data_IF_124170880226
#
_entry.id   IF_124170880226
#
_cell.length_a   1.000
_cell.length_b   1.000
_cell.length_c   1.000
_cell.angle_alpha   90.00
_cell.angle_beta   90.00
_cell.angle_gamma   90.00
#
_symmetry.space_group_name_H-M   'P 1'
#
loop_
_entity.id
_entity.type
_entity.pdbx_description
1 polymer ?
#
# COMPACT_ATOMS: atom_id res chain seq x y z
N UNK A 1 -14.28 -16.24 -20.67
CA UNK A 1 -13.03 -15.89 -20.25
C UNK A 1 -13.50 -14.80 -19.48
N UNK A 2 -13.73 -14.89 -17.85
CA UNK A 2 -14.07 -13.96 -17.08
C UNK A 2 -12.88 -13.18 -16.84
N UNK A 3 -12.32 -12.05 -17.25
CA UNK A 3 -11.36 -11.08 -16.42
C UNK A 3 -11.93 -10.63 -15.41
N UNK A 4 -11.49 -11.87 -14.31
CA UNK A 4 -11.95 -11.29 -13.32
C UNK A 4 -10.66 -10.44 -12.29
N UNK A 5 -11.04 -9.02 -11.74
CA UNK A 5 -9.98 -9.10 -10.62
C UNK A 5 -9.15 -10.23 -9.74
N UNK A 6 -8.04 -9.70 -9.30
CA UNK A 6 -7.63 -10.81 -8.27
C UNK A 6 -7.95 -10.72 -7.06
N UNK A 7 -7.98 -9.29 -7.05
CA UNK A 7 -8.39 -8.99 -5.48
C UNK A 7 -9.22 -7.35 -6.06
N UNK A 8 -10.36 -7.04 -4.96
CA UNK A 8 -11.90 -5.95 -5.20
C UNK A 8 -12.08 -5.82 -3.70
N UNK A 9 -12.02 -4.63 -3.97
CA UNK A 9 -12.23 -3.79 -2.68
C UNK A 9 -13.41 -2.29 -3.07
N UNK A 10 -14.49 -2.75 -2.21
CA UNK A 10 -15.61 -1.79 -3.03
C UNK A 10 -16.15 -1.45 -1.28
N UNK A 11 -16.20 0.00 -1.52
CA UNK A 11 -17.11 1.13 -0.52
C UNK A 11 -16.16 0.75 0.88
N UNK A 12 -14.97 0.10 1.26
CA UNK A 12 -14.33 -0.38 2.42
C UNK A 12 -14.32 0.89 3.48
N UNK A 13 -14.78 0.76 4.68
CA UNK A 13 -15.08 1.66 5.70
C UNK A 13 -14.20 1.26 6.35
N UNK A 14 -13.31 1.64 7.40
CA UNK A 14 -12.87 1.34 8.67
C UNK A 14 -12.68 2.77 9.63
N UNK A 15 -13.16 2.42 10.80
CA UNK A 15 -13.81 3.84 12.21
C UNK A 15 -12.31 2.88 12.95
N UNK A 16 -11.51 3.75 14.22
CA UNK A 16 -11.18 3.38 15.45
C UNK A 16 -11.78 4.67 16.34
N UNK A 17 -12.04 3.60 17.61
CA UNK A 17 -12.50 4.74 18.68
C UNK A 17 -10.93 5.70 19.38
N UNK A 18 -10.69 7.28 19.47
CA UNK A 18 -9.74 7.86 19.82
C UNK A 18 -9.79 6.88 21.33
N UNK A 19 -8.57 6.95 22.28
CA UNK A 19 -8.41 6.89 23.34
C UNK A 19 -8.88 8.10 24.61
N UNK A 20 -9.41 8.48 24.88
CA UNK A 20 -9.88 9.55 25.70
C UNK A 20 -9.07 9.19 27.13
N UNK A 21 -8.26 10.67 27.26
CA UNK A 21 -7.74 10.86 28.89
C UNK A 21 -8.68 10.82 29.78
N UNK A 22 -8.12 10.25 30.97
CA UNK A 22 -9.11 10.06 32.21
C UNK A 22 -10.51 11.44 32.49
N UNK A 23 -9.60 12.48 32.00
CA UNK A 23 -10.68 13.61 32.09
C UNK A 23 -12.04 13.72 31.15
N UNK A 24 -11.54 12.87 29.63
CA UNK A 24 -13.05 13.05 29.00
C UNK A 24 -13.75 11.60 29.14
N UNK A 25 -13.16 10.98 29.83
CA UNK A 25 -14.12 9.38 30.45
C UNK A 25 -14.79 9.73 30.97
N UNK A 26 -15.30 10.93 32.24
CA UNK A 26 -15.75 11.51 33.67
C UNK A 26 -16.65 12.25 33.07
N UNK A 27 -16.44 13.04 31.88
CA UNK A 27 -17.81 13.83 30.92
C UNK A 27 -18.74 13.16 30.32
N UNK A 28 -18.96 12.38 30.32
CA UNK A 28 -19.57 11.81 29.19
C UNK A 28 -20.03 11.69 27.75
N UNK A 29 -18.75 12.38 27.45
CA UNK A 29 -18.67 12.75 25.86
C UNK A 29 -19.05 11.20 25.10
N UNK A 30 -19.57 11.28 24.09
CA UNK A 30 -19.31 10.18 23.09
C UNK A 30 -17.96 10.28 22.57
N UNK A 31 -17.16 8.93 22.52
CA UNK A 31 -16.04 8.81 21.71
C UNK A 31 -15.46 9.37 20.56
N UNK A 32 -14.75 10.47 20.30
CA UNK A 32 -14.44 10.65 18.80
C UNK A 32 -13.44 9.38 17.84
N UNK A 33 -14.44 8.98 16.58
CA UNK A 33 -13.82 7.97 15.82
C UNK A 33 -13.48 8.80 15.22
N UNK A 34 -12.02 8.16 14.62
CA UNK A 34 -11.04 8.30 13.40
C UNK A 34 -11.43 7.28 12.38
N UNK A 35 -11.85 8.48 11.05
CA UNK A 35 -12.05 7.42 10.22
C UNK A 35 -10.66 7.32 9.26
N UNK A 36 -10.39 5.89 9.31
CA UNK A 36 -8.77 5.56 8.67
C UNK A 36 -9.10 5.48 7.12
N UNK A 37 -10.33 4.63 6.87
CA UNK A 37 -11.02 4.81 5.62
C UNK A 37 -12.45 5.06 5.27
N UNK A 38 -12.72 5.29 4.53
CA UNK A 38 -14.05 6.26 4.35
C UNK A 38 -14.86 5.76 2.63
N UNK A 39 -14.91 4.99 2.38
CA UNK A 39 -15.20 4.30 1.33
C UNK A 39 -14.11 3.92 0.01
N UNK A 40 -13.19 3.30 0.24
CA UNK A 40 -12.12 2.68 -0.66
C UNK A 40 -12.87 1.91 -1.61
N UNK A 41 -12.61 2.23 -2.82
CA UNK A 41 -13.23 1.03 -3.85
C UNK A 41 -11.95 1.39 -4.70
N UNK A 42 -11.87 0.24 -5.23
CA UNK A 42 -10.32 -0.20 -5.86
C UNK A 42 -10.04 -1.69 -6.21
N UNK A 43 -9.51 -1.90 -7.65
CA UNK A 43 -9.11 -3.29 -8.02
C UNK A 43 -7.56 -3.84 -8.06
N UNK A 44 -7.22 -4.68 -8.09
CA UNK A 44 -5.66 -5.73 -8.71
C UNK A 44 -5.75 -6.51 -9.10
N UNK A 45 -5.08 -6.34 -10.16
CA UNK A 45 -5.43 -7.54 -11.82
C UNK A 45 -3.95 -8.73 -11.20
N UNK A 46 -4.11 -9.86 -11.87
CA UNK A 46 -3.10 -11.02 -11.99
C UNK A 46 -1.63 -10.56 -12.38
N UNK A 47 -1.24 -10.22 -11.87
CA UNK A 47 0.79 -10.54 -12.73
C UNK A 47 0.78 -8.55 -12.54
N UNK A 48 -0.15 -7.63 -11.93
CA UNK A 48 -0.32 -6.34 -11.88
C UNK A 48 0.70 -5.77 -10.16
N UNK A 49 0.99 -4.57 -10.86
CA UNK A 49 1.50 -3.54 -9.67
C UNK A 49 0.65 -2.27 -9.77
N UNK A 50 0.19 -2.48 -8.53
CA UNK A 50 -0.74 -1.40 -8.12
C UNK A 50 -0.32 -0.79 -6.93
N UNK A 51 0.43 0.67 -6.95
CA UNK A 51 0.54 1.18 -6.16
C UNK A 51 -0.28 1.95 -5.26
N UNK A 52 -0.53 2.23 -3.77
CA UNK A 52 -1.36 3.42 -3.28
C UNK A 52 -0.53 3.68 -2.21
N UNK A 53 -0.50 5.37 -3.34
CA UNK A 53 0.06 6.45 -2.79
C UNK A 53 -0.60 7.85 -2.29
N UNK A 54 -0.28 8.67 -0.99
CA UNK A 54 -0.72 9.77 -0.60
C UNK A 54 -0.31 10.07 0.72
N UNK A 55 -0.40 11.27 0.93
CA UNK A 55 0.30 11.64 2.60
C UNK A 55 0.32 10.93 3.66
N UNK A 56 0.91 10.88 4.54
CA UNK A 56 1.15 10.43 5.80
C UNK A 56 -0.21 10.76 6.42
N UNK A 57 -0.77 9.48 6.97
CA UNK A 57 -2.09 9.27 7.65
C UNK A 57 -2.95 9.12 7.15
N UNK A 58 -3.08 9.15 5.50
CA UNK A 58 -4.55 9.45 4.73
C UNK A 58 -5.16 8.05 5.09
N UNK A 59 -4.80 6.79 5.60
CA UNK A 59 -5.38 5.40 5.22
C UNK A 59 -4.73 4.20 5.17
N UNK A 60 -3.34 4.84 4.04
CA UNK A 60 -2.77 3.25 2.96
C UNK A 60 -2.65 2.49 4.25
N UNK A 61 -1.61 2.14 4.82
CA UNK A 61 -1.62 1.03 6.02
C UNK A 61 -2.38 0.33 6.77
N UNK A 62 -3.57 1.31 6.79
CA UNK A 62 -5.06 0.67 7.67
C UNK A 62 -5.81 -0.46 6.52
N UNK A 63 -5.93 0.30 5.63
CA UNK A 63 -6.11 -0.82 4.04
C UNK A 63 -5.04 -1.88 3.82
N UNK A 64 -3.69 -2.03 3.81
CA UNK A 64 -3.03 -2.87 3.77
C UNK A 64 -3.27 -3.84 4.90
N UNK A 65 -3.12 -3.79 5.97
CA UNK A 65 -3.87 -4.33 7.21
C UNK A 65 -4.97 -5.27 7.13
N UNK A 66 -6.26 -4.18 6.73
CA UNK A 66 -7.62 -4.56 6.58
C UNK A 66 -7.33 -5.78 5.39
N UNK A 67 -6.88 -5.77 4.33
CA UNK A 67 -7.02 -6.69 2.71
C UNK A 67 -6.19 -8.05 3.64
N UNK A 68 -5.25 -7.94 4.40
CA UNK A 68 -4.22 -8.80 4.86
C UNK A 68 -5.30 -9.71 6.39
N UNK A 69 -6.68 -9.71 6.47
CA UNK A 69 -7.14 -9.96 7.93
C UNK A 69 -6.48 -9.25 9.28
N UNK A 70 -5.62 -8.64 8.97
CA UNK A 70 -5.38 -7.79 10.72
C UNK A 70 -6.35 -6.75 11.44
N UNK A 71 -6.81 -6.25 10.46
CA UNK A 71 -7.81 -5.40 10.87
C UNK A 71 -9.34 -5.41 10.15
N UNK A 72 -10.31 -5.97 10.71
CA UNK A 72 -11.85 -5.82 10.43
C UNK A 72 -11.89 -4.47 9.49
N UNK A 73 -12.69 -4.80 8.87
CA UNK A 73 -13.58 -3.07 8.18
C UNK A 73 -15.00 -3.54 8.80
N UNK A 74 -15.58 -2.20 8.97
CA UNK A 74 -17.06 -1.63 9.68
C UNK A 74 -17.67 -2.45 8.75
N UNK A 75 -17.63 -1.94 7.60
CA UNK A 75 -18.57 -2.18 6.07
C UNK A 75 -17.66 -2.24 5.19
N UNK A 76 -18.18 -2.11 3.94
CA UNK A 76 -17.73 -2.59 2.43
C UNK A 76 -17.86 -4.19 2.25
N UNK A 77 -17.22 -4.66 1.12
CA UNK A 77 -16.59 -5.43 0.76
C UNK A 77 -15.12 -6.13 -0.06
N UNK A 78 -15.28 -6.97 0.20
CA UNK A 78 -13.03 -7.40 -0.13
C UNK A 78 -13.34 -8.63 -0.98
N UNK A 79 -13.34 -9.05 -2.24
CA UNK A 79 -13.60 -9.94 -2.90
C UNK A 79 -12.21 -10.12 -3.55
N UNK A 80 -11.92 -11.73 -2.76
CA UNK A 80 -10.40 -12.67 -3.37
C UNK A 80 -10.73 -13.12 -4.75
N UNK A 81 -11.04 -13.23 -5.80
CA UNK A 81 -11.50 -14.25 -6.87
C UNK A 81 -12.94 -14.48 -6.73
N UNK A 82 -13.52 -13.10 -6.75
CA UNK A 82 -14.80 -13.12 -6.53
C UNK A 82 -15.67 -13.50 -4.73
N UNK A 83 -14.81 -14.25 -3.93
CA UNK A 83 -15.12 -14.76 -2.69
C UNK A 83 -14.61 -13.56 -2.02
N UNK A 84 -15.96 -13.30 -1.06
CA UNK A 84 -16.21 -12.65 -0.30
C UNK A 84 -14.96 -13.23 1.17
N UNK A 85 -14.01 -11.81 1.38
CA UNK A 85 -12.67 -12.49 2.42
C UNK A 85 -13.26 -12.15 3.59
N UNK A 86 -14.26 -11.38 4.11
CA UNK A 86 -14.60 -10.89 5.26
C UNK A 86 -15.58 -12.00 5.83
N UNK A 87 -15.94 -13.42 5.14
CA UNK A 87 -16.47 -13.86 5.81
C UNK A 87 -15.89 -15.38 5.97
N UNK A 88 -14.75 -15.38 5.48
CA UNK A 88 -13.69 -16.75 5.55
C UNK A 88 -13.51 -16.68 7.03
N UNK A 89 -13.87 -18.06 7.39
CA UNK A 89 -13.31 -18.58 8.65
C UNK A 89 -12.46 -20.09 8.85
N UNK A 90 -11.13 -20.33 9.81
CA UNK A 90 -10.67 -21.46 9.89
C UNK A 90 -9.99 -21.89 8.97
N UNK A 91 -10.16 -23.01 8.14
CA UNK A 91 -9.24 -23.65 6.83
C UNK A 91 -9.46 -22.16 5.46
N UNK A 92 -10.63 -21.96 5.38
CA UNK A 92 -10.60 -21.13 4.36
C UNK A 92 -10.22 -19.73 4.60
N UNK A 93 -9.84 -19.22 5.92
CA UNK A 93 -9.22 -17.79 6.47
C UNK A 93 -7.67 -18.17 5.95
N UNK A 94 -7.46 -19.59 6.47
CA UNK A 94 -5.45 -19.88 6.69
C UNK A 94 -5.41 -19.92 5.07
N UNK A 95 -5.79 -20.80 3.82
CA UNK A 95 -5.80 -20.51 2.25
C UNK A 95 -5.50 -18.79 2.15
N UNK A 96 -6.52 -18.21 2.43
CA UNK A 96 -6.97 -16.89 1.65
C UNK A 96 -5.00 -15.93 2.58
N UNK A 97 -4.76 -16.06 3.38
CA UNK A 97 -3.65 -15.37 4.43
C UNK A 97 -2.56 -15.76 3.35
N UNK A 98 -2.59 -17.99 3.44
CA UNK A 98 -1.56 -18.17 2.50
C UNK A 98 -1.21 -17.45 1.19
N UNK A 99 -2.75 -17.09 0.10
CA UNK A 99 -2.48 -16.71 -1.02
C UNK A 99 -2.04 -14.99 -1.22
N UNK A 100 -2.54 -13.91 0.20
CA UNK A 100 -2.14 -13.21 0.28
C UNK A 100 -1.30 -12.63 1.33
N UNK A 101 -0.35 -12.06 1.12
CA UNK A 101 0.87 -11.81 1.87
C UNK A 101 1.46 -10.15 2.18
N UNK A 102 1.94 -9.51 3.20
CA UNK A 102 2.05 -8.74 3.79
C UNK A 102 3.63 -8.81 4.15
N UNK A 103 4.17 -7.98 3.41
CA UNK A 103 5.90 -7.26 4.19
C UNK A 103 5.31 -5.87 4.50
N UNK A 104 6.04 -5.65 5.91
CA UNK A 104 5.73 -4.41 6.70
C UNK A 104 6.59 -3.70 6.70
N UNK A 105 6.41 -2.30 6.91
CA UNK A 105 7.39 -0.96 7.06
C UNK A 105 8.75 -1.25 7.68
N UNK A 106 8.90 -1.85 9.01
CA UNK A 106 9.53 -2.33 10.08
C UNK A 106 9.73 -3.58 9.83
N UNK A 107 11.66 -3.85 9.27
CA UNK A 107 11.81 -5.15 9.19
C UNK A 107 12.28 -5.74 10.40
N UNK A 108 13.03 -5.20 11.52
CA UNK A 108 13.44 -5.20 12.09
C UNK A 108 12.16 -5.89 13.32
N UNK A 109 11.03 -5.01 13.41
CA UNK A 109 9.65 -5.47 14.37
C UNK A 109 9.01 -6.70 13.34
N UNK A 110 9.02 -6.92 11.97
CA UNK A 110 8.53 -8.32 11.56
C UNK A 110 9.77 -9.49 11.40
N UNK A 111 10.91 -9.45 11.73
CA UNK A 111 11.42 -10.62 12.17
C UNK A 111 11.87 -10.80 13.50
N UNK A 112 11.77 -12.11 13.77
CA UNK A 112 12.11 -12.49 15.53
C UNK A 112 13.51 -12.58 15.16
N UNK A 113 14.46 -11.85 16.38
CA UNK A 113 15.51 -11.51 16.74
C UNK A 113 16.25 -12.92 16.93
N UNK A 114 15.21 -14.10 18.19
CA UNK A 114 15.87 -14.98 18.73
C UNK A 114 16.05 -16.30 17.54
N UNK A 115 15.44 -16.18 16.47
CA UNK A 115 15.57 -17.04 15.46
C UNK A 115 16.57 -17.06 13.87
N UNK A 116 17.48 -17.63 13.87
CA UNK A 116 18.03 -18.14 12.09
C UNK A 116 16.85 -17.75 11.28
N UNK A 117 17.62 -16.98 10.31
CA UNK A 117 17.09 -17.05 9.21
C UNK A 117 16.13 -18.52 7.99
N UNK A 118 17.10 -19.42 8.37
CA UNK A 118 16.29 -21.02 8.23
C UNK A 118 15.38 -21.26 8.67
N UNK A 119 15.53 -20.81 9.91
CA UNK A 119 14.49 -21.26 11.07
C UNK A 119 12.97 -20.49 10.98
N UNK A 120 13.10 -19.01 10.50
CA UNK A 120 12.35 -18.23 10.23
C UNK A 120 11.32 -18.75 8.70
N UNK A 121 11.87 -19.15 7.77
CA UNK A 121 11.40 -19.29 6.84
C UNK A 121 11.07 -20.79 6.80
N UNK A 122 11.61 -21.59 7.34
CA UNK A 122 11.54 -22.81 7.55
C UNK A 122 10.27 -23.24 8.36
N UNK A 123 10.12 -22.51 9.23
CA UNK A 123 8.75 -22.52 9.94
C UNK A 123 7.23 -21.88 9.02
N UNK A 124 7.50 -21.12 8.06
CA UNK A 124 6.03 -20.78 7.09
C UNK A 124 6.43 -22.54 6.12
N UNK A 125 7.03 -23.04 5.48
CA UNK A 125 7.45 -24.19 4.97
C UNK A 125 6.41 -25.44 6.42
N UNK A 126 6.75 -25.50 7.68
CA UNK A 126 6.31 -26.29 8.06
C UNK A 126 4.65 -26.44 8.17
N UNK A 127 4.20 -25.17 8.87
CA UNK A 127 2.83 -24.85 9.31
C UNK A 127 2.02 -25.10 7.90
N UNK A 128 2.48 -24.80 6.85
CA UNK A 128 1.69 -25.01 5.62
C UNK A 128 1.79 -26.16 4.62
N UNK A 129 2.66 -27.42 5.30
CA UNK A 129 2.86 -28.15 4.68
C UNK A 129 3.49 -28.11 3.08
N UNK A 130 4.07 -26.99 2.71
CA UNK A 130 4.48 -26.71 1.65
C UNK A 130 5.87 -28.12 0.38
N UNK A 131 7.00 -28.40 1.90
CA UNK A 131 7.53 -29.24 1.56
C UNK A 131 8.03 -30.29 2.20
N UNK A 132 8.30 -31.60 1.71
CA UNK A 132 8.24 -32.68 2.28
C UNK A 132 9.93 -32.51 3.35
N UNK A 133 9.73 -32.70 5.16
CA UNK A 133 11.24 -32.39 5.63
C UNK A 133 12.37 -32.45 5.33
N UNK A 134 12.83 -33.88 4.26
CA UNK A 134 14.08 -33.72 3.91
C UNK A 134 14.30 -32.56 2.76
N UNK A 135 13.21 -31.90 2.42
CA UNK A 135 13.90 -30.91 1.05
C UNK A 135 13.81 -29.30 1.67
N UNK A 136 13.48 -29.33 2.83
CA UNK A 136 13.18 -28.08 3.77
C UNK A 136 14.42 -27.14 3.54
N UNK A 137 15.26 -27.70 3.26
CA UNK A 137 16.76 -26.63 3.73
C UNK A 137 17.13 -26.24 2.32
N UNK A 138 16.80 -27.72 1.13
CA UNK A 138 17.09 -26.76 -0.74
C UNK A 138 16.23 -26.07 -0.93
N UNK A 139 14.78 -26.01 -0.42
CA UNK A 139 13.70 -25.06 -0.84
C UNK A 139 14.01 -23.75 0.37
N UNK A 140 14.92 -23.66 1.35
CA UNK A 140 15.15 -22.78 2.54
C UNK A 140 16.52 -21.70 1.70
N UNK A 141 17.02 -22.84 0.74
CA UNK A 141 18.54 -21.75 -0.20
C UNK A 141 18.14 -21.15 -1.55
N UNK A 142 16.76 -21.98 -2.07
CA UNK A 142 15.94 -21.30 -3.23
C UNK A 142 15.40 -19.98 -2.86
N UNK A 143 15.03 -19.89 -2.07
CA UNK A 143 13.92 -18.58 -1.61
C UNK A 143 15.55 -17.81 -1.19
N UNK A 144 16.21 -17.73 -0.39
CA UNK A 144 17.38 -17.02 -0.34
C UNK A 144 18.30 -16.75 -1.80
N UNK A 145 18.70 -17.29 -2.75
CA UNK A 145 18.82 -17.19 -3.81
C UNK A 145 18.02 -16.21 -4.68
N UNK A 146 16.63 -16.25 -4.96
CA UNK A 146 15.21 -15.36 -5.05
C UNK A 146 15.30 -13.85 -4.56
N UNK A 147 15.93 -13.91 -3.55
CA UNK A 147 16.36 -12.37 -2.67
C UNK A 147 17.43 -12.09 -2.52
N UNK A 148 18.42 -12.90 -4.01
CA UNK A 148 19.88 -12.64 -3.77
C UNK A 148 20.69 -12.49 -2.63
N UNK A 149 20.26 -13.64 -1.66
CA UNK A 149 21.35 -13.79 -0.71
C UNK A 149 21.61 -15.27 -0.89
N UNK A 150 23.36 -15.01 0.13
CA UNK A 150 23.42 -16.54 -0.03
C UNK A 150 22.75 -17.66 0.64
N UNK A 151 22.91 -18.55 0.57
CA UNK A 151 22.58 -19.71 1.29
C UNK A 151 22.80 -19.83 2.57
N UNK A 152 24.27 -19.74 3.04
CA UNK A 152 25.30 -19.42 4.25
C UNK A 152 23.98 -18.30 4.86
N UNK A 153 23.38 -17.32 4.29
CA UNK A 153 22.64 -17.06 5.45
C UNK A 153 21.29 -17.40 6.66
N UNK A 154 21.41 -18.40 5.89
CA UNK A 154 20.43 -19.58 6.68
C UNK A 154 20.86 -19.57 7.95
N UNK A 155 21.87 -19.92 8.42
CA UNK A 155 22.15 -20.24 9.60
C UNK A 155 22.50 -18.76 10.70
N UNK A 156 22.39 -17.77 10.33
CA UNK A 156 22.94 -16.47 10.70
C UNK A 156 21.26 -15.95 11.15
N UNK A 157 21.74 -14.91 11.99
CA UNK A 157 20.44 -13.92 13.07
C UNK A 157 20.01 -12.81 12.51
N UNK A 158 19.32 -12.43 12.30
CA UNK A 158 18.76 -11.03 11.90
C UNK A 158 19.31 -9.78 11.96
N UNK A 159 19.85 -9.78 13.38
CA UNK A 159 20.97 -8.74 13.93
C UNK A 159 22.09 -8.44 12.83
N UNK A 160 22.71 -9.60 12.34
CA UNK A 160 23.67 -9.80 11.70
C UNK A 160 23.57 -9.26 10.64
N UNK A 161 22.67 -8.84 9.73
CA UNK A 161 22.20 -8.34 8.58
C UNK A 161 22.18 -7.03 8.13
N UNK A 162 22.38 -6.41 7.37
CA UNK A 162 22.06 -4.94 6.83
C UNK A 162 20.75 -4.37 6.83
N UNK A 163 20.24 -2.99 7.08
CA UNK A 163 18.77 -3.04 6.83
C UNK A 163 18.46 -3.60 5.48
N UNK A 164 18.81 -3.66 4.19
CA UNK A 164 18.55 -3.72 3.03
C UNK A 164 18.38 -5.55 2.98
N UNK A 165 19.34 -6.12 3.61
CA UNK A 165 19.33 -7.58 3.31
C UNK A 165 18.29 -8.37 4.38
N UNK A 166 17.98 -7.91 5.54
CA UNK A 166 16.65 -7.76 6.35
C UNK A 166 15.39 -7.84 5.59
N UNK A 167 15.30 -6.32 4.73
CA UNK A 167 14.10 -6.41 4.28
C UNK A 167 14.03 -7.56 2.93
N UNK A 168 15.40 -7.77 2.27
CA UNK A 168 15.24 -8.83 1.49
C UNK A 168 14.92 -10.53 2.02
N UNK A 169 15.15 -10.33 3.73
CA UNK A 169 14.42 -11.67 4.19
C UNK A 169 13.11 -11.54 4.85
N UNK A 170 12.65 -10.22 4.90
CA UNK A 170 11.21 -10.41 4.69
C UNK A 170 10.61 -10.65 3.90
N UNK A 171 10.94 -10.29 2.22
CA UNK A 171 10.18 -10.65 1.20
C UNK A 171 10.17 -12.00 1.28
N UNK A 172 11.83 -12.62 1.58
CA UNK A 172 11.70 -14.01 1.15
C UNK A 172 10.76 -14.92 2.03
N UNK A 173 10.99 -14.21 3.43
CA UNK A 173 9.28 -15.08 4.26
C UNK A 173 8.37 -15.17 3.65
N UNK A 174 7.77 -13.83 2.71
CA UNK A 174 6.37 -14.03 2.45
C UNK A 174 6.13 -14.55 1.47
N UNK A 175 7.32 -14.75 0.40
CA UNK A 175 7.30 -15.52 -0.48
C UNK A 175 7.50 -16.94 -0.39
N UNK A 176 7.76 -17.92 0.59
CA UNK A 176 7.97 -18.92 1.67
C UNK A 176 6.49 -19.67 1.35
N UNK A 177 5.81 -19.17 1.25
CA UNK A 177 4.44 -19.78 1.22
C UNK A 177 3.72 -19.57 -0.25
N UNK A 178 4.19 -18.91 -1.10
CA UNK A 178 3.73 -18.63 -2.53
C UNK A 178 2.97 -17.85 -2.86
N UNK A 179 2.96 -16.94 -2.33
CA UNK A 179 1.39 -16.08 -2.10
C UNK A 179 1.17 -15.61 -3.75
N UNK A 180 0.28 -15.17 -4.35
CA UNK A 180 -0.28 -14.99 -5.73
C UNK A 180 -0.75 -13.23 -5.79
N UNK A 181 -0.80 -12.18 -4.00
CA UNK A 181 -0.78 -11.05 -3.93
C UNK A 181 0.32 -11.08 -2.92
N UNK A 182 1.00 -10.04 -3.05
CA UNK A 182 1.96 -9.02 -1.80
C UNK A 182 1.45 -7.66 -1.98
N UNK A 183 1.41 -7.75 -0.78
CA UNK A 183 1.33 -6.15 -0.16
C UNK A 183 2.59 -5.88 0.98
N UNK A 184 3.35 -4.96 -0.09
CA UNK A 184 4.56 -4.19 0.63
C UNK A 184 4.33 -2.84 0.68
N UNK A 185 4.13 -2.78 2.13
CA UNK A 185 3.54 -1.48 2.75
C UNK A 185 4.73 -0.37 3.18
N UNK A 186 5.16 0.24 2.63
CA UNK A 186 6.54 1.48 2.57
C UNK A 186 7.69 0.88 3.30
N UNK A 187 7.98 -0.30 2.39
CA UNK A 187 9.16 -1.32 2.77
C UNK A 187 10.25 -0.78 2.09
N UNK A 188 10.55 0.48 1.70
CA UNK A 188 11.88 1.30 1.09
C UNK A 188 12.11 2.29 1.88
N UNK A 189 11.18 2.86 3.10
CA UNK A 189 11.06 4.64 3.03
C UNK A 189 12.16 4.34 4.18
N UNK A 190 12.93 3.68 4.79
CA UNK A 190 13.89 3.80 5.80
C UNK A 190 15.13 3.09 5.46
N UNK A 191 14.96 2.85 3.81
CA UNK A 191 16.25 2.67 3.37
C UNK A 191 17.31 3.69 2.93
N UNK A 192 18.44 3.60 2.26
CA UNK A 192 19.08 4.76 1.28
C UNK A 192 19.09 4.44 -0.16
N UNK A 193 18.81 5.39 -1.04
CA UNK A 193 18.28 5.53 -2.27
C UNK A 193 19.01 4.28 -3.13
N UNK A 194 20.21 4.02 -2.99
CA UNK A 194 21.22 3.00 -3.78
C UNK A 194 20.44 1.80 -3.13
N UNK A 195 19.88 1.12 -2.30
CA UNK A 195 19.53 -0.07 -1.38
C UNK A 195 17.81 0.26 -1.94
N UNK A 196 17.21 1.11 -1.61
CA UNK A 196 16.05 1.66 -2.13
C UNK A 196 15.72 0.48 -3.47
N UNK A 197 16.74 1.21 -4.63
CA UNK A 197 16.69 0.89 -6.33
C UNK A 197 17.17 -0.63 -6.15
N UNK A 198 17.67 -1.02 -5.34
CA UNK A 198 18.17 -2.78 -5.32
C UNK A 198 16.52 -3.72 -4.68
N UNK A 199 15.97 -3.01 -3.83
CA UNK A 199 14.61 -3.28 -3.40
C UNK A 199 13.57 -3.46 -4.27
N UNK A 200 13.51 -2.22 -5.36
CA UNK A 200 12.81 -2.31 -6.55
C UNK A 200 12.57 -2.86 -7.82
N UNK A 201 13.97 -2.86 -8.22
CA UNK A 201 14.39 -3.88 -8.74
C UNK A 201 14.34 -5.71 -8.78
N UNK A 202 14.53 -5.98 -7.36
CA UNK A 202 14.11 -7.37 -6.87
C UNK A 202 12.21 -8.03 -6.94
N UNK A 203 11.97 -6.32 -6.59
CA UNK A 203 10.55 -6.71 -6.84
C UNK A 203 10.00 -6.87 -8.03
N UNK A 204 10.54 -5.73 -9.16
CA UNK A 204 10.03 -6.43 -10.46
C UNK A 204 10.23 -7.63 -10.92
N UNK A 205 11.69 -8.15 -10.64
CA UNK A 205 12.08 -9.24 -11.28
C UNK A 205 11.03 -10.28 -10.78
N UNK A 206 10.80 -10.41 -9.56
CA UNK A 206 10.17 -11.31 -8.70
C UNK A 206 8.69 -11.40 -9.00
N UNK A 207 7.98 -9.75 -9.72
CA UNK A 207 6.67 -9.81 -10.34
C UNK A 207 6.98 -10.36 -11.93
N UNK A 208 7.85 -9.98 -12.05
CA UNK A 208 7.78 -11.33 -13.50
C UNK A 208 8.30 -12.62 -13.33
N UNK A 209 9.13 -12.70 -12.63
CA UNK A 209 9.13 -14.26 -12.43
C UNK A 209 8.31 -15.50 -12.17
N UNK A 210 7.76 -14.66 -11.02
CA UNK A 210 6.89 -15.65 -10.31
C UNK A 210 5.23 -15.23 -11.06
N UNK A 211 4.48 -14.22 -11.77
CA UNK A 211 4.00 -13.96 -12.12
C UNK A 211 2.67 -13.04 -11.04
N UNK A 212 3.36 -12.52 -9.86
CA UNK A 212 3.10 -11.74 -8.70
C UNK A 212 2.29 -11.01 -8.67
N UNK A 213 1.37 -10.95 -7.97
CA UNK A 213 0.42 -9.23 -7.97
C UNK A 213 1.53 -8.42 -7.02
N UNK A 214 1.53 -7.50 -6.83
CA UNK A 214 1.56 -6.59 -6.06
C UNK A 214 0.93 -5.33 -5.91
N UNK A 215 0.41 -5.22 -4.57
CA UNK A 215 0.05 -3.46 -4.32
C UNK A 215 0.91 -3.10 -3.39
N UNK A 216 1.60 -2.19 -3.99
CA UNK A 216 2.62 -1.74 -3.52
C UNK A 216 2.46 0.41 -2.57
N UNK A 217 2.38 0.20 -1.29
CA UNK A 217 2.22 1.38 -0.47
C UNK A 217 3.43 2.17 -0.53
N UNK A 218 3.35 3.38 -0.88
CA UNK A 218 4.24 4.53 -0.66
C UNK A 218 3.75 5.66 -0.43
N UNK A 219 4.93 6.78 0.08
CA UNK A 219 4.42 8.38 -0.34
C UNK A 219 5.30 8.63 -1.30
N UNK A 220 6.57 8.20 -1.43
CA UNK A 220 7.24 8.52 -2.63
C UNK A 220 7.27 8.51 -4.49
N UNK A 221 6.58 9.22 -5.16
CA UNK A 221 5.58 9.04 -6.33
C UNK A 221 7.14 8.55 -7.16
N UNK A 222 8.41 8.92 -6.56
CA UNK A 222 9.77 8.79 -7.41
C UNK A 222 9.85 7.53 -7.79
N UNK A 223 9.14 6.51 -6.66
CA UNK A 223 9.56 5.20 -6.37
C UNK A 223 8.49 4.40 -7.71
N UNK A 224 7.39 4.76 -7.11
CA UNK A 224 6.11 4.59 -7.46
C UNK A 224 6.24 4.59 -9.31
N UNK A 225 6.54 5.61 -9.84
CA UNK A 225 6.39 5.93 -11.26
C UNK A 225 7.95 4.87 -11.63
N UNK A 226 8.26 4.22 -10.91
CA UNK A 226 9.15 2.85 -11.53
C UNK A 226 8.64 1.90 -11.31
N UNK A 227 7.31 1.69 -10.21
CA UNK A 227 7.91 0.19 -10.07
C UNK A 227 6.21 -0.17 -10.38
N UNK A 228 5.15 0.37 -10.49
CA UNK A 228 3.53 0.91 -11.14
C UNK A 228 3.18 0.58 -12.30
N UNK A 229 2.22 0.13 -12.25
CA UNK A 229 1.32 -0.60 -13.61
C UNK A 229 -0.05 0.70 -13.63
N UNK A 230 0.10 0.78 -12.63
CA UNK A 230 -1.18 1.47 -12.46
C UNK A 230 -1.02 1.82 -10.78
N UNK A 231 -1.53 3.37 -10.57
CA UNK A 231 -1.89 4.16 -9.39
C UNK A 231 -3.00 4.77 -8.60
N UNK A 232 -3.10 4.58 -7.74
CA UNK A 232 -4.14 4.65 -6.78
C UNK A 232 -3.83 5.85 -5.75
N UNK A 233 -4.52 7.41 -6.02
CA UNK A 233 -4.07 8.33 -4.56
C UNK A 233 -4.88 8.65 -3.87
N UNK A 234 -4.60 7.91 -2.50
CA UNK A 234 -5.47 8.23 -1.36
C UNK A 234 -5.42 9.57 -0.89
N UNK A 235 -6.54 10.11 -0.40
CA UNK A 235 -6.89 11.50 0.69
C UNK A 235 -7.67 11.09 1.73
N UNK A 236 -7.48 11.07 2.61
CA UNK A 236 -8.44 10.92 3.80
C UNK A 236 -9.13 9.93 3.94
N UNK A 237 -8.74 8.80 3.81
CA UNK A 237 -9.43 7.52 4.02
C UNK A 237 -10.35 7.19 2.41
N UNK A 238 -9.89 7.70 1.49
CA UNK A 238 -10.56 7.96 -0.09
C UNK A 238 -9.56 8.01 -1.48
N UNK A 239 -9.83 6.98 -2.04
CA UNK A 239 -9.51 7.01 -3.33
C UNK A 239 -10.00 8.14 -4.04
N UNK A 240 -9.05 8.98 -4.51
CA UNK A 240 -9.56 10.49 -5.00
C UNK A 240 -9.14 10.58 -6.87
N UNK A 241 -8.36 9.35 -7.29
CA UNK A 241 -7.78 9.37 -8.41
C UNK A 241 -7.13 7.81 -8.16
N UNK A 242 -7.51 7.03 -9.56
CA UNK A 242 -7.03 5.82 -10.14
C UNK A 242 -6.99 5.39 -11.67
N UNK A 243 -5.57 5.09 -11.94
CA UNK A 243 -5.47 4.53 -13.20
C UNK A 243 -4.00 4.27 -13.86
N UNK A 244 -3.84 4.09 -15.40
CA UNK A 244 -2.76 3.79 -15.54
C UNK A 244 -1.58 4.63 -15.15
N UNK A 245 -0.23 4.18 -14.67
CA UNK A 245 0.19 4.99 -14.17
C UNK A 245 0.88 6.36 -15.10
N UNK A 246 1.51 5.74 -16.05
CA UNK A 246 1.81 6.85 -17.94
C UNK A 246 0.45 8.03 -17.26
N UNK A 247 -0.76 7.74 -17.47
CA UNK A 247 -1.99 8.81 -17.21
C UNK A 247 -1.82 9.66 -15.81
N UNK A 248 -1.76 8.79 -14.95
CA UNK A 248 -1.79 9.51 -13.52
C UNK A 248 -0.71 10.45 -13.28
N UNK A 249 0.57 10.00 -13.99
CA UNK A 249 1.67 11.06 -13.46
C UNK A 249 1.92 12.14 -14.78
N UNK A 250 0.96 11.62 -16.01
CA UNK A 250 0.84 12.81 -16.71
C UNK A 250 0.41 14.05 -17.37
N UNK A 251 -1.09 12.96 -17.03
CA UNK A 251 -2.44 14.12 -16.92
C UNK A 251 -3.27 14.10 -16.13
N UNK A 252 -2.49 14.21 -14.57
CA UNK A 252 -3.11 13.81 -13.06
C UNK A 252 -4.73 14.71 -13.34
N UNK A 253 -5.07 14.44 -13.07
CA UNK A 253 -6.98 14.73 -13.25
C UNK A 253 -7.50 15.62 -12.41
N UNK A 254 -7.30 14.81 -10.65
CA UNK A 254 -7.54 15.56 -9.35
C UNK A 254 -6.27 16.21 -8.65
N UNK A 255 -6.70 17.89 -8.38
CA UNK A 255 -5.79 18.57 -7.87
C UNK A 255 -5.08 18.62 -6.71
N UNK A 256 -4.87 17.30 -5.46
CA UNK A 256 -4.60 17.15 -4.80
C UNK A 256 -3.71 16.21 -5.70
N UNK A 257 -3.32 15.29 -6.79
CA UNK A 257 -2.61 14.98 -7.28
C UNK A 257 -1.76 15.77 -8.24
N UNK A 258 -2.20 16.40 -8.62
CA UNK A 258 -1.78 17.38 -9.00
C UNK A 258 -0.63 18.31 -8.13
N UNK A 259 -0.80 18.59 -6.85
CA UNK A 259 -0.40 19.10 -6.03
C UNK A 259 0.46 18.26 -4.98
N UNK A 260 0.47 17.31 -5.17
CA UNK A 260 1.27 15.99 -5.07
C UNK A 260 2.88 15.67 -5.36
N UNK A 261 1.91 15.69 -7.14
CA UNK A 261 3.48 15.94 -8.55
C UNK A 261 4.61 17.03 -8.44
N UNK A 262 3.81 18.18 -8.37
CA UNK A 262 4.64 19.35 -7.70
C UNK A 262 5.63 19.52 -6.96
N UNK A 263 4.98 18.86 -5.75
CA UNK A 263 6.05 19.08 -4.55
C UNK A 263 6.83 17.81 -4.75
N UNK A 264 7.16 16.54 -5.37
CA UNK A 264 7.96 15.60 -5.52
C UNK A 264 9.17 16.49 -6.61
N UNK A 265 10.73 16.12 -6.00
CA UNK A 265 11.46 16.67 -6.08
C UNK A 265 11.77 16.20 -8.03
N UNK A 266 11.73 16.97 -8.62
CA UNK A 266 12.36 16.26 -10.17
C UNK A 266 14.13 16.35 -10.08
N UNK A 267 14.52 15.05 -10.95
CA UNK A 267 15.51 15.07 -10.74
C UNK A 267 16.19 15.49 -12.00
N UNK A 268 15.43 16.16 -12.75
CA UNK A 268 15.37 17.16 -14.10
C UNK A 268 16.17 18.33 -13.68
N UNK A 269 17.00 19.10 -14.26
CA UNK A 269 17.09 20.43 -13.63
C UNK A 269 15.83 21.55 -14.44
N UNK A 270 15.60 22.26 -13.96
CA UNK A 270 14.65 23.28 -14.70
C UNK A 270 15.40 23.90 -16.03
N UNK A 271 14.43 23.64 -17.03
CA UNK A 271 15.19 24.29 -18.49
C UNK A 271 15.40 25.43 -18.06
N UNK A 272 16.50 25.89 -18.88
CA UNK A 272 17.44 27.33 -18.85
C UNK A 272 16.35 28.35 -19.23
N UNK A 273 16.35 29.05 -18.14
CA UNK A 273 16.05 30.62 -18.46
C UNK A 273 13.92 30.43 -17.34
N UNK A 274 14.39 29.13 -16.65
CA UNK A 274 12.65 28.88 -15.90
C UNK A 274 13.45 28.81 -14.64
N UNK A 275 13.12 29.98 -13.85
CA UNK A 275 13.58 30.14 -12.32
C UNK A 275 12.59 29.11 -11.62
N UNK A 276 12.93 28.08 -11.00
CA UNK A 276 11.28 27.48 -9.75
C UNK A 276 11.00 28.77 -9.54
N UNK A 277 9.51 28.96 -9.69
CA UNK A 277 8.88 30.15 -8.17
C UNK A 277 9.00 29.83 -7.04
N UNK A 278 9.80 30.46 -6.56
CA UNK A 278 9.81 30.17 -5.35
C UNK A 278 8.63 30.71 -4.58
N UNK A 279 7.84 30.37 -4.03
CA UNK A 279 6.87 30.52 -3.29
C UNK A 279 5.60 30.25 -2.85
N UNK A 280 4.72 29.14 -3.67
CA UNK A 280 3.70 28.43 -3.48
C UNK A 280 4.32 26.98 -3.36
N UNK A 281 3.66 26.77 -1.57
CA UNK A 281 3.66 25.71 -1.47
C UNK A 281 2.84 24.90 -2.16
N UNK A 282 3.19 23.84 -2.90
CA UNK A 282 2.76 22.62 -3.93
C UNK A 282 1.38 22.02 -3.20
N UNK A 283 1.51 22.14 -1.74
CA UNK A 283 0.17 21.50 -0.87
C UNK A 283 0.45 22.75 -0.08
N UNK A 284 -0.46 23.73 -0.06
CA UNK A 284 -0.98 24.88 0.63
C UNK A 284 -1.49 24.60 2.07
N UNK A 285 -1.42 24.47 3.48
CA UNK A 285 -1.90 23.84 4.74
C UNK A 285 -1.53 22.50 5.04
N UNK A 286 -2.03 22.14 6.41
CA UNK A 286 -1.62 20.73 6.83
C UNK A 286 -3.42 20.10 6.34
N UNK A 287 -2.82 18.66 6.69
CA UNK A 287 -4.01 17.48 6.21
C UNK A 287 -5.18 17.87 7.29
N UNK A 288 -6.29 17.73 7.22
CA UNK A 288 -7.29 17.60 7.74
C UNK A 288 -7.22 16.90 8.34
N UNK A 289 -7.54 16.94 9.74
CA UNK A 289 -7.88 15.64 11.15
C UNK A 289 -9.20 14.57 10.25
N UNK A 290 -8.63 13.41 10.38
CA UNK A 290 -9.56 12.75 9.96
C UNK A 290 -10.27 12.24 11.32
N UNK A 291 -10.40 12.68 12.00
CA UNK A 291 -11.39 12.78 13.38
C UNK A 291 -12.57 13.86 12.74
N UNK A 292 -12.32 14.92 11.55
CA UNK A 292 -13.58 15.53 11.60
C UNK A 292 -13.18 16.07 9.80
N UNK A 293 -13.39 15.54 9.21
CA UNK A 293 -13.53 15.29 7.66
C UNK A 293 -14.08 16.30 7.09
N UNK A 294 -13.31 17.53 6.50
CA UNK A 294 -14.64 17.87 5.62
C UNK A 294 -15.41 17.65 4.99
N UNK A 295 -16.77 18.27 5.33
CA UNK A 295 -18.48 18.07 4.24
C UNK A 295 -17.79 18.40 2.86
N UNK A 296 -18.76 17.62 2.09
CA UNK A 296 -18.44 17.68 0.31
C UNK A 296 -17.11 16.79 -0.05
N UNK A 297 -16.36 17.60 -1.00
CA UNK A 297 -14.80 17.07 -1.29
C UNK A 297 -13.85 17.27 -0.27
N UNK A 298 -13.24 16.18 0.28
CA UNK A 298 -12.40 16.32 1.77
C UNK A 298 -11.21 16.89 1.35
N UNK A 299 -10.72 17.19 0.02
CA UNK A 299 -9.78 18.21 -0.09
C UNK A 299 -10.21 20.04 -0.54
N UNK A 300 -11.38 20.21 -0.18
CA UNK A 300 -11.67 21.45 -0.53
C UNK A 300 -11.36 22.62 0.08
N UNK A 301 -10.38 22.37 1.29
CA UNK A 301 -9.92 23.72 2.24
C UNK A 301 -8.56 23.47 1.59
N UNK A 302 -8.07 22.78 0.90
CA UNK A 302 -6.26 23.06 0.27
C UNK A 302 -6.76 23.33 -1.23
N UNK A 303 -7.91 22.76 -1.71
CA UNK A 303 -8.14 22.98 -3.32
C UNK A 303 -7.99 24.69 -4.13
N UNK A 304 -6.85 24.28 -4.67
CA UNK A 304 -6.66 26.23 -5.25
C UNK A 304 -8.17 26.78 -6.38
N UNK A 305 -8.97 25.73 -6.67
CA UNK A 305 -9.49 25.33 -7.90
C UNK A 305 -11.06 25.15 -6.58
N UNK A 306 -11.20 25.22 -5.50
CA UNK A 306 -12.40 25.22 -5.06
C UNK A 306 -13.32 25.83 -5.40
N UNK A 307 -14.69 25.53 -5.82
CA UNK A 307 -15.71 25.86 -6.07
C UNK A 307 -17.07 25.54 -4.55
N UNK A 308 -18.05 26.64 -4.74
CA UNK A 308 -19.33 26.18 -3.67
C UNK A 308 -19.78 25.05 -3.43
N UNK A 309 -20.21 24.26 -4.69
CA UNK A 309 -20.50 22.99 -4.38
C UNK A 309 -19.64 21.84 -3.92
N UNK A 310 -17.90 22.53 -4.54
CA UNK A 310 -16.89 21.06 -2.94
C UNK A 310 -16.89 21.28 -1.86
N UNK A 311 -18.06 22.51 -1.13
CA UNK A 311 -18.32 22.59 0.47
C UNK A 311 -19.41 21.90 0.79
N UNK A 312 -20.29 21.33 -0.12
CA UNK A 312 -21.67 20.83 0.47
C UNK A 312 -21.32 19.34 -0.50
N UNK A 313 -20.94 19.14 -1.59
CA UNK A 313 -21.46 17.59 -2.38
C UNK A 313 -20.46 16.85 -2.33
N UNK A 314 -20.42 15.78 -2.47
CA UNK A 314 -19.48 14.44 -2.55
C UNK A 314 -19.03 14.54 -4.28
N UNK A 315 -17.72 14.90 -4.49
CA UNK A 315 -17.66 14.69 -5.70
C UNK A 315 -18.22 13.41 -6.71
N UNK A 316 -18.94 12.73 -8.07
CA UNK A 316 -19.03 12.35 -8.68
C UNK A 316 -17.89 11.62 -9.03
N UNK A 317 -17.87 10.00 -8.75
CA UNK A 317 -16.41 9.87 -9.83
C UNK A 317 -16.69 9.69 -11.13
N UNK A 318 -16.03 10.42 -12.07
CA UNK A 318 -15.71 10.32 -13.55
C UNK A 318 -14.61 9.93 -13.81
N UNK A 319 -14.73 8.62 -15.12
CA UNK A 319 -14.09 7.35 -15.76
C UNK A 319 -13.79 7.88 -17.18
N UNK A 320 -12.91 7.67 -17.68
CA UNK A 320 -12.53 7.66 -19.05
C UNK A 320 -12.21 6.65 -20.04
N UNK A 321 -12.56 6.63 -20.58
CA UNK A 321 -12.46 5.11 -22.09
C UNK A 321 -11.09 4.47 -21.89
N UNK A 322 -9.78 5.00 -21.37
CA UNK A 322 -8.99 4.54 -21.16
C UNK A 322 -8.81 4.04 -19.30
N UNK A 323 -9.80 3.98 -18.88
CA UNK A 323 -9.87 3.28 -17.78
C UNK A 323 -9.24 4.40 -16.22
N UNK A 324 -8.79 5.20 -16.58
CA UNK A 324 -8.35 6.17 -15.50
C UNK A 324 -9.61 7.09 -15.05
N UNK A 325 -9.97 6.88 -13.47
CA UNK A 325 -10.94 7.21 -12.96
C UNK A 325 -10.54 8.42 -11.81
N UNK A 326 -11.20 9.23 -11.58
CA UNK A 326 -11.14 10.78 -10.63
C UNK A 326 -12.44 11.32 -9.86
N UNK A 327 -12.30 11.85 -8.96
CA UNK A 327 -13.34 12.39 -7.45
C UNK A 327 -13.26 13.16 -7.52
N UNK A 328 -13.77 14.24 -8.73
CA UNK A 328 -13.69 15.82 -8.77
C UNK A 328 -14.97 16.97 -9.29
N UNK A 329 -15.41 17.81 -8.55
CA UNK A 329 -16.97 18.27 -9.52
C UNK A 329 -16.07 19.10 -10.51
N UNK A 330 -15.13 19.25 -10.99
CA UNK A 330 -13.76 20.07 -11.72
C UNK A 330 -14.11 18.96 -13.66
N UNK A 331 -14.47 18.13 -13.26
CA UNK A 331 -14.52 16.97 -14.49
C UNK A 331 -15.80 16.61 -14.78
N UNK A 332 -16.68 16.86 -14.61
CA UNK A 332 -18.35 17.16 -14.66
C UNK A 332 -18.87 18.48 -15.36
#
# INVERSE_FOLDING_TARGET
MTTGHLLEVDDLVRTFPMRLGLSGMLNGGQRPMVRALSGVTLSVERAETLAVVGESGCGKSTLARTLVRLIEADSGQILFEGGDVRTLRGEALRRYNRRVQMVFQDPYGSLNPRMTVGEMLGEALLVHNLVPPGQRAARIAELLELVRLPASAATRLPHEFSGGQRQRIAIARALSVEPELLIADEIVSSLDVSVQAQILNLLLDLQQQLGLAIMFVSHDLRVVRHIAHRVAIMYLGRVVEIGPAEQVFDRPRHPYTQALLRAAPTMEPPPEGVRPSAGEPALAGELPSPLAIPPGCPFHPRCPAVRAECKRDVPRVHMTDDGHLATCHLLG
#
